data_IF_146352783458
#
_entry.id   IF_146352783458
#
_cell.length_a   1.000
_cell.length_b   1.000
_cell.length_c   1.000
_cell.angle_alpha   90.00
_cell.angle_beta   90.00
_cell.angle_gamma   90.00
#
_symmetry.space_group_name_H-M   'P 1'
#
loop_
_entity.id
_entity.type
_entity.pdbx_description
1 polymer ?
#
# COMPACT_ATOMS: atom_id res chain seq x y z
N UNK A 1 20.25 0.43 -13.77
CA UNK A 1 18.54 -0.36 -13.02
C UNK A 1 17.84 1.23 -13.41
N UNK A 2 16.84 1.54 -14.13
CA UNK A 2 15.90 2.38 -13.86
C UNK A 2 15.62 2.08 -12.45
N UNK A 3 14.98 3.06 -11.69
CA UNK A 3 15.14 2.46 -10.38
C UNK A 3 12.98 2.42 -10.64
N UNK A 4 12.47 1.18 -9.85
CA UNK A 4 11.33 0.69 -10.05
C UNK A 4 10.39 2.31 -10.13
N UNK A 5 10.05 2.76 -8.98
CA UNK A 5 9.45 4.12 -9.14
C UNK A 5 9.01 4.93 -9.65
N UNK A 6 9.87 4.70 -10.92
CA UNK A 6 9.62 6.15 -12.14
C UNK A 6 8.38 5.20 -12.92
N UNK A 7 7.64 3.62 -12.63
CA UNK A 7 6.59 3.34 -13.36
C UNK A 7 5.82 2.89 -12.87
N UNK A 8 5.25 3.69 -11.71
CA UNK A 8 4.05 3.46 -11.04
C UNK A 8 3.40 4.74 -11.34
N UNK A 9 2.05 4.88 -11.01
CA UNK A 9 1.24 5.94 -11.39
C UNK A 9 0.88 6.78 -10.27
N UNK A 10 0.92 8.09 -10.80
CA UNK A 10 1.12 9.18 -9.94
C UNK A 10 -0.13 9.87 -10.33
N UNK A 11 -1.19 10.19 -9.59
CA UNK A 11 -3.04 10.97 -9.66
C UNK A 11 -2.67 12.09 -9.08
N UNK A 12 -3.18 13.17 -9.66
CA UNK A 12 -3.49 14.38 -9.08
C UNK A 12 -4.61 14.56 -9.12
N UNK A 13 -5.39 14.85 -7.92
CA UNK A 13 -6.85 15.61 -7.49
C UNK A 13 -7.00 16.77 -7.06
N UNK A 14 -7.60 17.77 -8.09
CA UNK A 14 -7.62 18.84 -7.47
C UNK A 14 -8.69 19.81 -8.39
N UNK A 15 -9.50 20.39 -7.86
CA UNK A 15 -10.50 21.29 -8.56
C UNK A 15 -10.01 22.53 -9.49
N UNK A 16 -8.85 22.98 -9.24
CA UNK A 16 -8.44 24.12 -10.00
C UNK A 16 -7.22 23.58 -10.86
N UNK A 17 -7.84 23.91 -12.08
CA UNK A 17 -7.56 23.77 -13.54
C UNK A 17 -6.08 23.59 -13.89
N UNK A 18 -5.77 24.81 -13.31
CA UNK A 18 -4.42 25.56 -13.21
C UNK A 18 -3.53 25.54 -12.38
N UNK A 19 -4.24 24.67 -11.27
CA UNK A 19 -2.97 23.98 -10.31
C UNK A 19 -2.46 22.92 -10.87
N UNK A 20 -4.23 22.01 -11.09
CA UNK A 20 -3.11 20.53 -11.73
C UNK A 20 -2.24 20.89 -13.10
N UNK A 21 -2.76 21.39 -13.80
CA UNK A 21 -1.57 21.47 -14.93
C UNK A 21 -0.16 21.81 -14.53
N UNK A 22 -0.21 22.73 -13.69
CA UNK A 22 0.99 23.44 -13.17
C UNK A 22 2.16 22.00 -12.37
N UNK A 23 0.48 21.31 -11.66
CA UNK A 23 1.78 20.15 -10.57
C UNK A 23 1.82 19.04 -12.36
N UNK A 24 1.33 18.54 -12.73
CA UNK A 24 1.33 17.93 -13.95
C UNK A 24 2.95 18.25 -14.51
N UNK A 25 2.92 19.41 -14.97
CA UNK A 25 3.55 19.91 -15.48
C UNK A 25 5.18 19.62 -14.92
N UNK A 26 4.95 19.87 -13.72
CA UNK A 26 6.15 19.85 -12.65
C UNK A 26 6.92 18.60 -12.42
N UNK A 27 5.65 17.46 -12.12
CA UNK A 27 5.83 16.47 -11.70
C UNK A 27 6.39 15.41 -13.08
N UNK A 28 6.29 15.87 -14.20
CA UNK A 28 6.48 14.90 -15.38
C UNK A 28 8.04 15.50 -15.75
N UNK A 29 8.77 16.66 -15.23
CA UNK A 29 9.65 17.00 -15.30
C UNK A 29 10.80 16.04 -14.38
N UNK A 30 9.93 15.75 -13.00
CA UNK A 30 10.37 14.57 -12.42
C UNK A 30 10.60 13.49 -13.03
N UNK A 31 10.20 12.83 -14.02
CA UNK A 31 10.33 11.88 -14.77
C UNK A 31 8.98 11.20 -14.07
N UNK A 32 7.98 11.44 -13.52
CA UNK A 32 7.03 10.41 -13.42
C UNK A 32 5.49 10.38 -14.12
N UNK A 33 5.11 9.47 -14.33
CA UNK A 33 4.03 9.39 -14.97
C UNK A 33 2.39 9.59 -14.03
N UNK A 34 2.06 10.65 -14.96
CA UNK A 34 1.30 11.15 -14.55
C UNK A 34 -0.40 11.55 -14.92
N UNK A 35 -1.50 11.24 -14.36
CA UNK A 35 -2.78 11.54 -14.45
C UNK A 35 -3.77 12.72 -13.36
N UNK A 36 -4.45 13.46 -14.36
CA UNK A 36 -5.08 14.47 -12.96
C UNK A 36 -6.26 14.25 -13.31
N UNK A 37 -7.21 14.42 -12.33
CA UNK A 37 -8.45 14.55 -11.77
C UNK A 37 -9.12 15.53 -10.93
N UNK A 38 -10.29 16.36 -11.99
CA UNK A 38 -11.34 17.25 -11.46
C UNK A 38 -11.27 17.19 -10.03
N UNK A 39 -11.77 15.94 -9.91
CA UNK A 39 -13.01 15.67 -8.65
C UNK A 39 -12.79 14.12 -8.09
N UNK A 40 -12.98 14.13 -6.83
CA UNK A 40 -12.85 12.59 -5.96
C UNK A 40 -13.87 11.68 -6.79
N UNK A 41 -15.00 12.04 -7.40
CA UNK A 41 -15.87 10.84 -8.25
C UNK A 41 -15.15 10.57 -9.34
N UNK A 42 -14.37 11.21 -9.77
CA UNK A 42 -13.88 11.21 -11.23
C UNK A 42 -12.77 10.14 -10.93
N UNK A 43 -11.73 10.67 -10.15
CA UNK A 43 -10.71 9.41 -9.96
C UNK A 43 -10.95 8.41 -9.52
N UNK A 44 -12.01 8.14 -8.49
CA UNK A 44 -12.44 6.71 -7.97
C UNK A 44 -13.17 5.96 -8.84
N UNK A 45 -13.58 6.68 -10.10
CA UNK A 45 -14.56 5.87 -11.05
C UNK A 45 -13.30 5.60 -12.17
N UNK A 46 -12.63 6.37 -12.43
CA UNK A 46 -11.82 6.32 -13.19
C UNK A 46 -10.19 4.87 -12.88
N UNK A 47 -10.04 4.97 -11.78
CA UNK A 47 -8.65 4.70 -11.54
C UNK A 47 -9.03 2.81 -10.67
N UNK A 48 -8.13 1.93 -10.87
CA UNK A 48 -8.08 0.80 -10.52
C UNK A 48 -7.49 0.91 -9.03
N UNK A 49 -8.26 1.17 -7.70
CA UNK A 49 -7.94 1.00 -6.33
C UNK A 49 -6.98 0.01 -5.72
N UNK A 50 -7.08 -0.97 -6.95
CA UNK A 50 -6.62 -2.46 -6.41
C UNK A 50 -4.99 -2.92 -6.71
N UNK A 51 -4.14 -1.34 -7.32
CA UNK A 51 -2.74 -1.01 -7.86
C UNK A 51 -1.96 -0.43 -7.09
N UNK A 52 -1.01 -0.54 -6.97
CA UNK A 52 0.31 0.47 -5.95
C UNK A 52 0.02 1.71 -7.08
N UNK A 53 0.78 3.17 -6.27
CA UNK A 53 0.73 4.07 -7.12
C UNK A 53 0.26 5.29 -5.99
N UNK A 54 0.88 6.46 -5.87
CA UNK A 54 0.45 7.85 -5.24
C UNK A 54 -0.58 8.86 -5.44
N UNK A 55 -1.33 9.09 -4.60
CA UNK A 55 -2.21 10.33 -4.86
C UNK A 55 -2.01 11.96 -4.31
N UNK A 56 -1.76 12.65 -5.11
CA UNK A 56 -1.35 13.99 -4.66
C UNK A 56 -2.95 14.43 -4.96
N UNK A 57 -3.40 14.86 -3.71
CA UNK A 57 -5.45 14.73 -2.97
C UNK A 57 -5.13 16.56 -2.36
N UNK A 58 -6.11 17.34 -2.98
CA UNK A 58 -6.69 18.63 -2.62
C UNK A 58 -7.55 18.07 -1.78
N UNK A 59 -7.31 18.89 -0.39
CA UNK A 59 -8.66 18.93 0.93
C UNK A 59 -9.74 19.04 0.56
N UNK A 60 -10.16 20.45 -0.24
CA UNK A 60 -10.86 21.13 -0.61
C UNK A 60 -11.07 20.94 -1.78
N UNK A 61 -12.10 20.07 -2.46
CA UNK A 61 -13.09 19.80 -3.37
C UNK A 61 -14.47 20.44 -3.50
N UNK A 62 -15.32 20.60 -3.90
CA UNK A 62 -16.59 21.21 -4.11
C UNK A 62 -18.04 19.91 -3.67
N UNK A 63 -17.53 18.67 -4.39
CA UNK A 63 -18.39 17.46 -4.51
C UNK A 63 -18.20 16.79 -3.66
N UNK A 64 -16.94 15.91 -3.29
CA UNK A 64 -16.35 15.58 -2.47
C UNK A 64 -15.01 16.32 -2.01
N UNK A 65 -14.85 16.53 -0.35
CA UNK A 65 -13.88 16.58 -0.23
C UNK A 65 -12.37 15.52 -0.27
N UNK A 66 -11.10 16.00 -0.01
CA UNK A 66 -10.32 14.62 -0.26
C UNK A 66 -9.96 13.40 0.84
N UNK A 67 -10.80 14.12 2.33
CA UNK A 67 -10.61 13.39 3.22
C UNK A 67 -11.84 12.06 3.10
N UNK A 68 -13.15 12.29 2.45
CA UNK A 68 -13.92 11.08 1.94
C UNK A 68 -13.67 10.81 1.11
N UNK A 69 -12.97 10.84 -0.03
CA UNK A 69 -11.53 10.38 -1.06
C UNK A 69 -11.24 9.45 -0.52
N UNK A 70 -9.95 9.53 0.27
CA UNK A 70 -8.93 9.19 1.19
C UNK A 70 -10.01 7.91 2.42
N UNK A 71 -10.99 8.05 2.74
CA UNK A 71 -11.88 7.42 3.33
C UNK A 71 -11.73 6.20 2.88
N UNK A 72 -12.84 6.51 1.22
CA UNK A 72 -13.39 5.28 0.51
C UNK A 72 -11.99 4.56 -0.02
N UNK A 73 -10.74 4.81 -0.48
CA UNK A 73 -10.22 4.24 -0.71
C UNK A 73 -8.94 3.38 0.39
N UNK A 74 -8.89 3.66 2.29
CA UNK A 74 -8.96 2.90 2.98
C UNK A 74 -10.01 1.43 3.01
N UNK A 75 -11.27 1.74 3.12
CA UNK A 75 -12.59 1.28 3.12
C UNK A 75 -12.16 -0.04 1.89
N UNK A 76 -11.57 0.52 0.88
CA UNK A 76 -11.82 -0.11 -0.24
C UNK A 76 -10.38 -1.22 -0.19
N UNK A 77 -9.50 -1.01 1.05
CA UNK A 77 -8.37 -1.59 1.55
C UNK A 77 -7.13 -1.35 0.12
N UNK A 78 -7.32 -0.11 -0.60
CA UNK A 78 -5.97 0.38 -1.46
C UNK A 78 -4.92 0.65 -0.60
N UNK A 79 -4.09 -0.44 -2.11
CA UNK A 79 -2.38 0.11 -1.55
C UNK A 79 -2.17 1.44 -2.08
N UNK A 80 -3.22 2.09 -2.89
CA UNK A 80 -2.66 3.67 -3.59
C UNK A 80 -2.48 4.73 -1.60
N UNK A 81 -0.86 5.37 -1.96
CA UNK A 81 -0.10 6.10 -1.13
C UNK A 81 -0.92 7.24 -1.03
N UNK A 82 -1.22 8.07 -0.12
CA UNK A 82 -1.98 9.55 -0.16
C UNK A 82 -1.43 10.83 0.34
N UNK A 83 -0.74 11.62 -0.40
CA UNK A 83 -0.10 13.01 0.07
C UNK A 83 -1.15 14.02 -0.13
N UNK A 84 -0.98 14.83 1.17
CA UNK A 84 -2.33 16.28 0.73
C UNK A 84 -1.45 17.34 0.33
N UNK A 85 -2.09 18.18 -0.81
CA UNK A 85 -1.65 18.95 -0.97
C UNK A 85 -2.89 20.25 -1.10
N UNK A 86 -2.52 21.15 -0.15
CA UNK A 86 -4.29 22.03 0.26
C UNK A 86 -3.42 23.20 0.19
N UNK A 87 -4.33 24.43 -0.15
CA UNK A 87 -3.90 25.58 -0.15
C UNK A 87 -4.70 26.33 0.87
N UNK A 88 -5.31 25.81 1.95
CA UNK A 88 -5.66 26.11 3.67
C UNK A 88 -5.67 24.81 4.31
N UNK A 89 -4.58 24.89 5.09
CA UNK A 89 -3.83 23.69 5.82
C UNK A 89 -3.95 24.37 7.19
N UNK A 90 -4.40 23.76 8.05
CA UNK A 90 -4.00 23.91 9.83
C UNK A 90 -3.44 22.70 10.12
N UNK A 91 -2.82 22.82 11.70
CA UNK A 91 -2.01 21.63 12.27
C UNK A 91 -3.31 20.89 12.78
N UNK A 92 -4.34 20.81 12.91
CA UNK A 92 -5.08 20.04 12.97
C UNK A 92 -5.53 19.08 11.60
N UNK A 93 -5.81 19.69 10.49
CA UNK A 93 -6.23 18.96 9.61
C UNK A 93 -4.54 17.76 9.39
N UNK A 94 -3.58 18.23 9.26
CA UNK A 94 -2.57 17.82 9.27
C UNK A 94 -2.09 16.34 9.99
N UNK A 95 -2.58 16.78 11.21
CA UNK A 95 -2.87 15.64 12.14
C UNK A 95 -3.84 14.27 11.69
N UNK A 96 -4.76 15.12 11.63
CA UNK A 96 -6.19 14.23 11.29
C UNK A 96 -5.71 13.07 9.97
N UNK A 97 -5.02 13.88 8.91
CA UNK A 97 -4.94 13.35 7.55
C UNK A 97 -3.63 11.95 7.62
N UNK A 98 -2.24 12.62 8.69
CA UNK A 98 -1.36 11.58 9.15
C UNK A 98 -1.93 9.96 9.54
N UNK A 99 -2.69 10.65 11.06
CA UNK A 99 -3.74 9.47 11.41
C UNK A 99 -4.28 8.93 10.68
N UNK A 100 -4.92 9.24 9.82
CA UNK A 100 -5.72 8.45 8.48
C UNK A 100 -4.56 7.36 7.67
N UNK A 101 -3.20 7.87 7.68
CA UNK A 101 -2.75 7.10 7.16
C UNK A 101 -2.25 8.00 5.74
N UNK A 102 -2.31 9.13 5.26
CA UNK A 102 -1.55 9.65 4.48
C UNK A 102 0.17 9.68 4.70
N UNK A 103 0.87 9.74 3.82
CA UNK A 103 2.45 9.81 3.88
C UNK A 103 2.87 10.99 3.84
N UNK A 104 2.17 11.84 3.89
CA UNK A 104 2.87 13.71 3.83
C UNK A 104 1.79 14.55 3.67
N UNK A 105 1.76 15.76 4.19
CA UNK A 105 0.67 16.78 4.01
C UNK A 105 1.77 18.44 3.59
N UNK A 106 1.04 18.88 2.53
CA UNK A 106 1.75 20.16 2.57
C UNK A 106 0.54 21.22 2.48
N UNK A 107 1.09 22.23 2.42
CA UNK A 107 0.41 23.60 2.18
C UNK A 107 0.99 24.04 0.70
N UNK A 108 0.08 24.19 0.09
CA UNK A 108 0.29 25.18 -1.56
C UNK A 108 0.80 27.05 -1.05
N UNK A 109 2.05 27.11 -1.82
CA UNK A 109 2.76 26.60 -2.86
C UNK A 109 3.64 25.75 -2.32
N UNK A 110 4.05 24.36 -2.72
CA UNK A 110 4.95 23.69 -2.46
C UNK A 110 6.03 23.09 -3.78
N UNK A 111 7.28 22.95 -2.94
CA UNK A 111 8.54 23.33 -4.22
C UNK A 111 8.51 21.95 -4.11
N UNK A 112 8.77 21.84 -5.92
CA UNK A 112 8.72 20.69 -7.05
C UNK A 112 9.68 19.82 -6.30
N UNK A 113 11.24 19.86 -6.12
CA UNK A 113 11.63 18.38 -5.16
C UNK A 113 11.33 17.98 -4.05
N UNK A 114 10.74 18.66 -3.18
CA UNK A 114 9.90 18.64 -1.97
C UNK A 114 8.68 17.39 -2.57
N UNK A 115 7.91 17.99 -2.93
CA UNK A 115 6.86 17.11 -3.32
C UNK A 115 7.17 15.79 -4.11
N UNK A 116 8.29 15.67 -5.42
CA UNK A 116 8.70 14.51 -5.84
C UNK A 116 9.30 13.88 -5.04
N UNK A 117 10.62 14.25 -3.93
CA UNK A 117 10.95 13.48 -2.64
C UNK A 117 9.68 12.82 -2.28
N UNK A 118 8.53 13.38 -1.31
CA UNK A 118 7.52 12.72 -0.96
C UNK A 118 6.35 11.59 -1.60
N UNK A 119 6.86 11.82 -2.77
CA UNK A 119 5.99 11.13 -3.89
C UNK A 119 6.85 9.43 -4.39
N UNK A 120 8.14 9.71 -4.13
CA UNK A 120 8.87 8.74 -3.92
C UNK A 120 8.90 7.87 -2.87
N UNK A 121 8.92 8.75 -1.40
CA UNK A 121 8.59 7.81 -0.59
C UNK A 121 7.15 7.12 -0.43
N UNK A 122 6.20 7.63 -1.03
CA UNK A 122 4.78 7.37 -1.06
C UNK A 122 4.80 5.99 -1.99
N UNK A 123 4.88 6.29 -3.49
CA UNK A 123 5.10 4.79 -4.12
C UNK A 123 5.86 3.91 -3.30
N UNK A 124 7.08 3.81 -2.47
CA UNK A 124 7.57 2.63 -2.14
C UNK A 124 6.82 2.24 -1.24
N UNK A 125 5.85 3.44 -0.08
CA UNK A 125 4.73 2.90 0.86
C UNK A 125 3.99 1.78 -0.07
N UNK A 126 3.22 2.55 -1.06
CA UNK A 126 2.59 2.17 -1.57
C UNK A 126 2.48 0.30 -2.51
N UNK A 127 3.66 0.26 -2.81
CA UNK A 127 3.84 -1.44 -2.82
C UNK A 127 4.36 -2.31 -1.46
N UNK A 128 4.96 -1.78 -0.81
CA UNK A 128 5.21 -2.14 1.20
C UNK A 128 3.61 -3.05 1.25
N UNK A 129 2.77 -1.92 0.95
CA UNK A 129 1.19 -1.76 1.53
C UNK A 129 0.85 -3.20 0.60
N UNK A 130 0.62 -3.15 -0.74
CA UNK A 130 -0.17 -3.95 -1.63
C UNK A 130 0.33 -5.54 -1.13
N UNK A 131 2.06 -5.35 -1.39
CA UNK A 131 2.64 -7.20 -0.40
C UNK A 131 2.12 -7.24 0.93
N UNK A 132 2.04 -6.86 1.89
CA UNK A 132 1.09 -6.74 3.03
C UNK A 132 -0.51 -7.47 2.66
N UNK A 133 -0.82 -6.47 1.98
CA UNK A 133 -2.49 -6.99 1.66
C UNK A 133 -2.55 -8.54 1.80
N UNK A 134 -1.82 -8.90 0.86
CA UNK A 134 -1.45 -10.04 -0.42
C UNK A 134 -1.14 -11.17 0.88
N UNK A 135 -0.28 -10.82 1.82
CA UNK A 135 0.09 -11.58 2.94
C UNK A 135 -1.04 -11.80 3.75
N UNK A 136 -1.91 -10.49 4.34
CA UNK A 136 -2.76 -10.87 4.96
C UNK A 136 -4.20 -11.54 4.08
N UNK A 137 -4.35 -11.58 2.91
CA UNK A 137 -5.21 -12.65 2.53
C UNK A 137 -5.07 -13.96 2.22
N UNK A 138 -3.46 -13.96 1.95
CA UNK A 138 -3.00 -15.34 2.24
C UNK A 138 -3.21 -15.91 3.54
N UNK A 139 -2.93 -15.56 4.31
CA UNK A 139 -2.77 -15.67 5.81
C UNK A 139 -4.61 -16.19 6.41
N UNK A 140 -5.41 -15.15 6.17
CA UNK A 140 -7.05 -15.26 5.93
C UNK A 140 -7.44 -16.60 5.70
N UNK A 141 -7.01 -17.10 4.44
CA UNK A 141 -6.82 -17.94 4.02
C UNK A 141 -6.74 -19.66 4.47
N UNK A 142 -5.96 -19.38 5.76
CA UNK A 142 -5.26 -20.65 5.92
C UNK A 142 -6.55 -21.41 7.01
N UNK A 143 -6.18 -22.55 6.62
CA UNK A 143 -6.95 -23.58 7.73
C UNK A 143 -6.47 -23.66 8.64
N UNK A 144 -7.50 -23.91 10.20
CA UNK A 144 -6.89 -24.10 11.53
C UNK A 144 -5.44 -24.82 11.54
N UNK A 145 -5.42 -26.37 10.53
CA UNK A 145 -4.19 -27.17 10.69
C UNK A 145 -3.06 -26.41 10.25
N UNK A 146 -3.27 -25.50 8.86
CA UNK A 146 -2.43 -25.02 8.21
C UNK A 146 -1.37 -23.59 9.52
N UNK A 147 -2.29 -23.03 10.11
CA UNK A 147 -1.85 -22.15 11.24
C UNK A 147 -1.04 -22.83 11.96
N UNK A 148 -1.30 -24.15 13.03
CA UNK A 148 -0.95 -25.23 13.74
C UNK A 148 0.41 -25.29 13.17
N UNK A 149 0.49 -25.87 11.91
CA UNK A 149 1.93 -26.16 11.12
C UNK A 149 2.60 -25.18 10.91
N UNK A 150 2.35 -24.22 10.39
CA UNK A 150 2.91 -22.62 10.62
C UNK A 150 3.89 -21.95 11.58
N UNK A 151 3.09 -22.11 12.65
CA UNK A 151 3.48 -21.80 14.08
C UNK A 151 4.74 -22.75 14.31
N UNK A 152 4.58 -24.14 14.24
CA UNK A 152 5.80 -24.73 14.51
C UNK A 152 6.78 -24.96 13.55
N UNK A 153 6.45 -24.32 11.81
CA UNK A 153 7.73 -23.73 11.45
C UNK A 153 8.28 -22.63 11.56
N UNK A 154 8.08 -21.79 12.07
CA UNK A 154 8.44 -20.71 12.76
C UNK A 154 9.30 -20.61 13.64
N UNK A 155 8.61 -21.30 15.00
CA UNK A 155 9.90 -22.46 15.84
C UNK A 155 10.90 -22.55 15.10
N UNK A 156 11.23 -23.31 14.10
CA UNK A 156 11.94 -23.76 13.96
C UNK A 156 11.92 -25.56 13.73
N UNK A 157 11.01 -25.73 14.21
CA UNK A 157 11.01 -27.23 14.26
C UNK A 157 11.03 -28.55 13.17
N UNK A 158 11.82 -29.14 12.83
CA UNK A 158 11.94 -30.25 12.11
C UNK A 158 10.56 -30.38 11.46
N UNK A 159 10.16 -31.66 10.24
CA UNK A 159 9.17 -32.56 9.69
C UNK A 159 8.76 -33.48 10.95
N UNK A 160 9.57 -34.54 11.06
CA UNK A 160 9.59 -35.24 12.35
C UNK A 160 8.63 -35.02 12.87
N UNK A 161 9.32 -34.07 14.06
CA UNK A 161 8.69 -33.33 15.29
C UNK A 161 7.59 -32.51 15.10
N UNK A 162 7.03 -32.33 14.01
CA UNK A 162 5.88 -31.14 13.91
C UNK A 162 4.96 -33.00 13.79
N UNK A 163 5.02 -33.68 12.99
CA UNK A 163 4.42 -35.01 13.03
C UNK A 163 4.13 -35.56 13.88
N UNK A 164 4.98 -36.00 14.81
CA UNK A 164 4.22 -36.11 16.09
C UNK A 164 3.78 -35.29 17.03
N UNK A 165 3.74 -34.45 16.77
CA UNK A 165 3.19 -33.48 17.90
C UNK A 165 1.68 -33.01 17.17
N UNK A 166 1.85 -32.83 16.20
CA UNK A 166 0.64 -33.30 15.31
C UNK A 166 -0.63 -34.83 15.08
N UNK A 167 0.13 -35.66 15.57
CA UNK A 167 -0.06 -36.91 15.68
C UNK A 167 -0.70 -36.98 14.10
N UNK A 168 0.12 -36.42 12.56
CA UNK A 168 0.03 -37.07 11.22
C UNK A 168 1.38 -37.37 10.70
N UNK A 169 1.10 -37.83 9.58
CA UNK A 169 1.88 -38.68 8.27
C UNK A 169 3.31 -37.56 8.50
N UNK A 170 4.57 -37.91 8.39
CA UNK A 170 5.65 -36.83 8.18
C UNK A 170 5.41 -36.45 6.53
N UNK A 171 5.20 -36.84 5.61
CA UNK A 171 4.40 -36.61 4.20
C UNK A 171 3.77 -35.37 3.85
N UNK A 172 2.43 -35.75 5.39
CA UNK A 172 1.41 -34.48 5.17
C UNK A 172 2.10 -33.41 5.26
N UNK A 173 3.01 -33.09 6.54
CA UNK A 173 3.72 -32.07 7.25
C UNK A 173 4.59 -31.49 5.74
N UNK A 174 5.25 -32.49 4.89
CA UNK A 174 5.92 -31.66 3.70
C UNK A 174 4.79 -31.16 2.37
N UNK A 175 3.74 -31.59 2.72
CA UNK A 175 2.61 -31.05 1.79
C UNK A 175 2.40 -29.94 2.19
N UNK A 176 1.85 -29.45 3.50
CA UNK A 176 1.40 -28.42 3.93
C UNK A 176 2.64 -27.12 4.25
N UNK A 177 3.70 -27.83 4.42
CA UNK A 177 4.66 -26.84 4.31
C UNK A 177 5.18 -26.29 2.79
N UNK A 178 4.99 -26.68 1.64
CA UNK A 178 5.15 -26.81 0.39
C UNK A 178 3.92 -25.82 -0.57
N UNK A 179 2.63 -26.22 0.52
CA UNK A 179 1.57 -25.61 0.15
C UNK A 179 1.90 -23.84 0.44
N UNK A 180 2.16 -24.24 2.05
CA UNK A 180 2.73 -22.39 2.90
C UNK A 180 3.07 -21.85 2.20
N UNK A 181 4.39 -22.06 2.18
CA UNK A 181 5.82 -21.20 1.22
C UNK A 181 4.93 -21.08 -0.37
N UNK A 182 4.22 -21.51 -0.87
CA UNK A 182 3.76 -21.26 -2.45
C UNK A 182 2.53 -20.16 -1.97
N UNK A 183 1.65 -19.98 -0.97
CA UNK A 183 0.75 -19.44 -0.53
C UNK A 183 1.10 -17.76 -0.07
N UNK A 184 2.28 -17.83 0.64
CA UNK A 184 3.25 -16.81 1.18
C UNK A 184 4.41 -16.14 -0.57
N UNK A 185 4.66 -17.19 -1.18
CA UNK A 185 5.58 -16.78 -2.18
C UNK A 185 6.70 -17.02 -1.50
N UNK A 186 7.21 -17.52 -0.52
CA UNK A 186 8.23 -17.47 0.20
C UNK A 186 9.32 -18.36 -0.37
N UNK A 187 10.18 -18.06 -0.32
CA UNK A 187 11.55 -19.23 -1.02
C UNK A 187 12.11 -19.59 0.11
N UNK A 188 12.60 -19.40 1.73
CA UNK A 188 13.05 -19.75 3.09
C UNK A 188 12.26 -19.39 3.72
N UNK A 189 11.88 -20.51 4.96
CA UNK A 189 11.32 -20.54 5.95
C UNK A 189 11.82 -19.43 6.84
N UNK A 190 12.73 -18.86 7.11
CA UNK A 190 13.09 -17.49 7.18
C UNK A 190 12.64 -16.11 6.73
N UNK A 191 11.82 -16.23 5.46
CA UNK A 191 11.52 -15.23 4.47
C UNK A 191 9.97 -15.17 5.06
N UNK A 192 9.26 -16.72 5.49
CA UNK A 192 8.23 -16.89 5.67
C UNK A 192 8.13 -16.59 7.05
N UNK A 193 8.73 -16.95 8.25
CA UNK A 193 8.85 -16.56 9.23
C UNK A 193 9.22 -14.24 9.32
N UNK A 194 10.03 -13.77 8.62
CA UNK A 194 9.49 -12.77 8.50
C UNK A 194 7.97 -12.07 8.02
N UNK A 195 7.83 -12.75 7.24
CA UNK A 195 6.29 -12.47 7.15
C UNK A 195 5.46 -12.58 8.20
N UNK A 196 5.15 -13.34 8.64
CA UNK A 196 4.61 -13.81 9.97
C UNK A 196 4.84 -12.68 10.44
N UNK A 197 5.85 -13.02 11.06
CA UNK A 197 6.32 -11.72 12.01
C UNK A 197 5.96 -10.03 11.63
N UNK A 198 5.39 -9.83 10.58
CA UNK A 198 5.00 -8.93 9.92
C UNK A 198 3.51 -8.46 10.27
N UNK A 199 2.62 -9.80 10.29
CA UNK A 199 1.06 -9.77 10.34
C UNK A 199 0.98 -10.07 11.73
N UNK A 200 1.45 -10.04 12.96
CA UNK A 200 1.23 -10.12 13.90
C UNK A 200 1.58 -9.33 14.96
#
# INVERSE_FOLDING_TARGET
MPELHQTLPVYVVDDDESMRDSLVFLLEEHDFTVSAYEDGPSFLDSVDLTKPGCVVLDSRMPEMRGQQVHELMVKAQSPLSVIYLTGHGDVPMAVEALQAGAVNFFQKPVKGGELAEAIKQGLEASEKHLHMNVYRQAYASLTEREIDILKQIIDGKRNQKIADELCIAMRTVEVHRASLMKKFSAKTVAELAYIYGQLT
#
